data_IF_773361561674
#
_entry.id   IF_773361561674
#
_cell.length_a   1.000
_cell.length_b   1.000
_cell.length_c   1.000
_cell.angle_alpha   90.00
_cell.angle_beta   90.00
_cell.angle_gamma   90.00
#
_symmetry.space_group_name_H-M   'P 1'
#
loop_
_entity.id
_entity.type
_entity.pdbx_description
1 polymer ?
#
# COMPACT_ATOMS: atom_id res chain seq x y z
N UNK A 1 -17.45 -19.61 9.24
CA UNK A 1 -18.04 -18.09 8.67
C UNK A 1 -17.05 -17.47 8.67
N UNK A 2 -16.02 -16.65 7.97
CA UNK A 2 -15.03 -15.55 7.72
C UNK A 2 -15.67 -14.28 8.34
N UNK A 3 -15.34 -14.46 9.47
CA UNK A 3 -15.44 -12.86 10.40
C UNK A 3 -15.04 -11.72 9.43
N UNK A 4 -15.33 -10.18 9.36
CA UNK A 4 -15.04 -9.47 8.98
C UNK A 4 -13.23 -8.48 9.36
N UNK A 5 -13.73 -8.90 10.69
CA UNK A 5 -11.98 -8.96 11.60
C UNK A 5 -10.79 -9.69 10.58
N UNK A 6 -11.57 -11.16 10.24
CA UNK A 6 -10.28 -12.13 9.70
C UNK A 6 -10.07 -11.39 7.96
N UNK A 7 -10.76 -10.75 7.29
CA UNK A 7 -10.73 -10.45 6.19
C UNK A 7 -9.90 -9.19 6.51
N UNK A 8 -10.18 -8.02 7.15
CA UNK A 8 -8.84 -6.58 7.64
C UNK A 8 -7.82 -7.49 7.61
N UNK A 9 -7.59 -8.23 8.57
CA UNK A 9 -6.48 -9.20 9.06
C UNK A 9 -6.23 -9.68 8.23
N UNK A 10 -6.51 -10.58 6.69
CA UNK A 10 -5.49 -10.82 5.56
C UNK A 10 -5.53 -9.67 5.00
N UNK A 11 -6.15 -8.59 4.68
CA UNK A 11 -5.36 -7.68 4.02
C UNK A 11 -4.54 -6.71 3.76
N UNK A 12 -4.24 -6.41 5.61
CA UNK A 12 -2.76 -5.73 6.05
C UNK A 12 -1.86 -7.28 5.87
N UNK A 13 -1.88 -8.47 6.09
CA UNK A 13 -0.84 -9.26 5.69
C UNK A 13 -0.24 -9.28 4.40
N UNK A 14 -1.44 -9.27 3.22
CA UNK A 14 -1.29 -9.24 1.84
C UNK A 14 -0.31 -8.17 1.86
N UNK A 15 -1.05 -6.21 2.10
CA UNK A 15 -0.03 -5.43 2.44
C UNK A 15 1.44 -5.74 2.54
N UNK A 16 1.79 -5.65 4.01
CA UNK A 16 2.62 -6.27 4.10
C UNK A 16 3.72 -7.41 3.43
N UNK A 17 3.30 -8.35 3.16
CA UNK A 17 3.68 -8.96 1.98
C UNK A 17 4.16 -8.87 0.83
N UNK A 18 3.82 -7.95 -0.01
CA UNK A 18 3.82 -7.17 -1.01
C UNK A 18 5.40 -6.22 -0.44
N UNK A 19 4.92 -5.18 0.02
CA UNK A 19 5.84 -4.78 0.41
C UNK A 19 7.01 -5.25 0.89
N UNK A 20 7.80 -6.00 1.56
CA UNK A 20 8.54 -7.22 2.21
C UNK A 20 9.21 -8.14 0.56
N UNK A 21 8.32 -8.17 -0.64
CA UNK A 21 8.49 -9.05 -1.77
C UNK A 21 9.18 -7.63 -2.95
N UNK A 22 8.89 -6.27 -2.89
CA UNK A 22 9.62 -5.11 -3.30
C UNK A 22 10.54 -4.81 -2.78
N UNK A 23 10.68 -4.59 -1.63
CA UNK A 23 12.05 -4.45 -0.44
C UNK A 23 13.02 -5.49 -0.64
N UNK A 24 12.56 -6.29 -1.11
CA UNK A 24 13.85 -7.57 -1.88
C UNK A 24 13.82 -8.03 -3.29
N UNK A 25 13.33 -7.40 -3.85
CA UNK A 25 13.23 -6.91 -4.62
C UNK A 25 14.65 -5.78 -5.36
N UNK A 26 14.14 -4.73 -4.79
CA UNK A 26 15.22 -3.66 -4.90
C UNK A 26 16.54 -4.26 -4.04
N UNK A 27 16.67 -4.74 -3.21
CA UNK A 27 17.84 -5.35 -2.92
C UNK A 27 18.66 -6.19 -3.88
N UNK A 28 17.73 -6.93 -4.82
CA UNK A 28 18.35 -7.96 -5.52
C UNK A 28 18.65 -6.89 -6.78
N UNK A 29 17.86 -6.00 -7.00
CA UNK A 29 18.12 -5.15 -8.37
C UNK A 29 17.54 -3.68 -7.87
N UNK A 30 18.77 -2.80 -7.59
CA UNK A 30 18.38 -1.84 -7.29
C UNK A 30 18.55 -0.52 -8.16
N UNK A 31 19.03 -0.60 -9.38
CA UNK A 31 19.19 0.05 -10.65
C UNK A 31 17.49 0.14 -10.99
N UNK A 32 16.73 -1.37 -10.86
CA UNK A 32 15.47 -0.93 -11.29
C UNK A 32 14.71 -0.16 -10.27
N UNK A 33 14.89 0.35 -9.50
CA UNK A 33 14.38 1.38 -8.63
C UNK A 33 14.62 2.87 -8.11
N UNK A 34 13.62 3.57 -7.51
CA UNK A 34 14.12 5.38 -7.47
C UNK A 34 14.63 4.81 -6.07
N UNK A 35 15.58 5.94 -5.93
CA UNK A 35 16.99 5.79 -4.74
C UNK A 35 16.35 5.65 -3.37
N UNK A 36 15.48 6.43 -3.67
CA UNK A 36 14.72 6.31 -1.82
C UNK A 36 13.54 4.94 -1.61
N UNK A 37 13.68 4.12 -2.68
CA UNK A 37 12.19 2.91 -2.29
C UNK A 37 12.36 2.38 -1.03
N UNK A 38 14.05 1.95 -0.97
CA UNK A 38 13.89 1.53 0.19
C UNK A 38 13.05 2.15 1.78
N UNK A 39 13.58 3.56 1.90
CA UNK A 39 13.04 4.11 2.91
C UNK A 39 11.66 4.58 2.98
N UNK A 40 10.96 4.54 1.54
CA UNK A 40 9.70 4.25 1.54
C UNK A 40 9.01 3.58 1.81
N UNK A 41 9.78 2.16 1.61
CA UNK A 41 8.46 0.76 1.62
C UNK A 41 8.79 0.80 3.18
N UNK A 42 9.99 0.66 3.88
CA UNK A 42 10.32 0.76 5.33
C UNK A 42 9.33 1.55 6.09
N UNK A 43 8.92 2.77 5.83
CA UNK A 43 7.97 3.57 6.68
C UNK A 43 6.84 2.83 6.39
N UNK A 44 6.22 2.78 4.92
CA UNK A 44 4.93 2.04 4.62
C UNK A 44 4.66 1.04 5.71
N UNK A 45 5.96 -0.07 5.56
CA UNK A 45 5.83 -1.19 6.53
C UNK A 45 5.16 -1.13 7.82
N UNK A 46 5.88 0.14 7.95
CA UNK A 46 5.56 0.65 10.01
C UNK A 46 4.35 1.17 10.21
N UNK A 47 4.02 2.33 9.25
CA UNK A 47 2.75 2.40 9.14
C UNK A 47 1.57 1.40 9.22
N UNK A 48 1.67 0.20 7.94
CA UNK A 48 0.56 -0.64 7.89
C UNK A 48 0.40 -1.36 9.78
N UNK A 49 2.06 -1.81 9.91
CA UNK A 49 2.25 -2.77 11.06
C UNK A 49 1.63 -2.70 12.48
N UNK A 50 1.81 -1.00 12.47
CA UNK A 50 1.46 -0.49 13.79
C UNK A 50 0.32 -0.10 13.44
N UNK A 51 -0.41 0.18 12.56
CA UNK A 51 -2.01 0.57 12.37
C UNK A 51 -2.86 0.07 13.37
N UNK A 52 -3.71 0.77 14.55
CA UNK A 52 -4.55 0.16 14.87
C UNK A 52 -5.58 -0.73 14.43
N UNK A 53 -6.18 -1.53 14.98
CA UNK A 53 -7.64 -2.34 14.84
C UNK A 53 -8.10 -1.01 14.27
N UNK A 54 -8.64 -0.96 15.04
CA UNK A 54 -10.00 0.32 14.65
C UNK A 54 -10.10 1.05 13.32
N UNK A 55 -8.49 1.86 13.10
CA UNK A 55 -7.96 2.34 11.66
C UNK A 55 -7.98 1.75 11.12
N UNK A 56 -7.64 0.29 10.71
CA UNK A 56 -7.89 -0.47 9.88
C UNK A 56 -9.00 -1.09 9.26
N UNK A 57 -9.44 -1.99 10.12
CA UNK A 57 -11.35 -1.32 10.15
C UNK A 57 -11.49 -0.98 9.15
N UNK A 58 -11.46 0.36 9.68
CA UNK A 58 -12.54 2.06 8.46
C UNK A 58 -11.52 1.79 7.76
N UNK A 59 -10.68 1.76 7.56
CA UNK A 59 -9.71 2.22 6.19
C UNK A 59 -10.34 0.73 5.02
N UNK A 60 -9.86 -0.23 5.27
CA UNK A 60 -10.18 -1.46 4.60
C UNK A 60 -11.44 -2.31 4.12
N UNK A 61 -12.71 -1.67 5.10
CA UNK A 61 -14.06 -1.76 4.73
C UNK A 61 -14.31 -0.62 3.82
N UNK A 62 -14.31 0.73 4.19
CA UNK A 62 -14.32 1.39 3.06
C UNK A 62 -13.81 1.30 1.81
N UNK A 63 -12.28 0.90 1.56
CA UNK A 63 -12.08 0.77 0.17
C UNK A 63 -12.87 -0.41 -0.50
N UNK A 64 -12.77 -1.74 0.68
CA UNK A 64 -13.53 -2.76 -0.02
C UNK A 64 -14.99 -2.49 -0.69
N UNK A 65 -15.77 -1.60 0.38
CA UNK A 65 -17.61 -1.50 -0.22
C UNK A 65 -17.07 -0.85 -1.68
N UNK A 66 -16.35 -0.03 -1.55
CA UNK A 66 -15.90 0.90 -3.09
C UNK A 66 -15.54 0.47 -3.99
N UNK A 67 -15.12 -1.03 -4.04
CA UNK A 67 -14.67 -2.02 -5.07
C UNK A 67 -15.60 -2.98 -5.26
N UNK A 68 -16.65 -3.37 -4.14
CA UNK A 68 -17.97 -4.09 -4.39
C UNK A 68 -18.55 -3.53 -5.34
N UNK A 69 -18.91 -2.04 -5.24
CA UNK A 69 -19.88 -0.98 -6.10
C UNK A 69 -19.42 -1.14 -7.19
N UNK A 70 -17.88 -0.78 -7.77
CA UNK A 70 -17.07 -1.32 -8.92
C UNK A 70 -17.31 -2.41 -9.76
N UNK A 71 -17.65 -3.56 -8.63
CA UNK A 71 -17.69 -5.02 -9.31
C UNK A 71 -16.39 -5.30 -9.35
N UNK A 72 -15.19 -5.05 -8.50
CA UNK A 72 -13.64 -5.16 -8.64
C UNK A 72 -13.45 -5.72 -7.02
N UNK A 73 -14.10 -6.79 -6.53
CA UNK A 73 -14.13 -7.38 -4.98
C UNK A 73 -12.71 -8.16 -5.01
N UNK A 74 -11.56 -7.64 -5.76
CA UNK A 74 -10.08 -8.32 -5.47
C UNK A 74 -9.03 -7.91 -4.35
N UNK A 75 -8.68 -8.72 -3.49
CA UNK A 75 -7.67 -8.27 -2.56
C UNK A 75 -7.02 -7.68 -2.60
N UNK A 76 -6.40 -8.06 -3.74
CA UNK A 76 -5.01 -7.48 -4.46
C UNK A 76 -5.21 -5.76 -4.38
N UNK A 77 -5.98 -5.45 -5.19
CA UNK A 77 -6.91 -3.92 -5.65
C UNK A 77 -6.96 -3.42 -3.49
N UNK A 78 -7.61 -3.59 -3.16
CA UNK A 78 -7.49 -3.41 -1.59
C UNK A 78 -6.38 -3.28 -0.93
N UNK A 79 -5.51 -4.30 -1.09
CA UNK A 79 -4.19 -4.20 -0.56
C UNK A 79 -3.34 -3.01 -0.80
N UNK A 80 -3.33 -3.09 -2.52
CA UNK A 80 -2.83 -2.03 -2.79
C UNK A 80 -3.21 -0.73 -2.52
N UNK A 81 -4.33 -0.39 -2.20
CA UNK A 81 -5.24 0.61 -2.01
C UNK A 81 -4.60 0.97 -0.38
N UNK A 82 -4.38 -0.07 -0.01
CA UNK A 82 -3.83 0.40 1.83
C UNK A 82 -2.22 0.31 1.49
N UNK A 83 -1.34 -0.15 0.73
CA UNK A 83 -0.45 0.23 0.69
C UNK A 83 -0.29 2.00 0.05
N UNK A 84 -1.06 3.00 -0.98
CA UNK A 84 -1.05 3.81 -1.51
C UNK A 84 -1.71 4.77 -0.37
N UNK A 85 -2.40 4.57 0.31
CA UNK A 85 -2.53 5.35 2.01
C UNK A 85 -1.48 5.45 2.76
N UNK A 86 -0.37 4.30 2.66
CA UNK A 86 0.46 4.47 4.19
C UNK A 86 1.68 5.34 2.92
N UNK A 87 1.66 5.08 1.72
CA UNK A 87 2.40 6.19 1.01
C UNK A 87 2.19 7.64 1.19
N UNK A 88 1.27 7.80 0.77
CA UNK A 88 0.11 9.38 0.95
C UNK A 88 0.87 9.61 2.43
N UNK A 89 0.60 8.95 3.48
CA UNK A 89 0.39 9.47 4.56
C UNK A 89 2.22 9.80 5.32
N UNK A 90 3.32 8.78 4.54
CA UNK A 90 4.81 9.39 4.78
C UNK A 90 5.19 10.47 3.40
N UNK A 91 4.53 10.43 2.55
CA UNK A 91 4.55 11.82 2.12
C UNK A 91 4.42 13.31 2.56
N UNK A 92 2.86 13.29 3.10
CA UNK A 92 2.60 13.74 3.71
C UNK A 92 3.31 14.73 5.03
N UNK A 93 3.80 13.68 5.59
CA UNK A 93 5.10 13.51 6.87
C UNK A 93 6.12 14.03 6.42
N UNK A 94 6.49 13.69 5.05
CA UNK A 94 8.17 14.64 4.65
C UNK A 94 7.39 15.93 3.88
N UNK A 95 6.32 16.52 3.99
CA UNK A 95 5.94 17.30 3.32
C UNK A 95 5.75 17.44 1.75
N UNK A 96 6.09 16.21 1.42
CA UNK A 96 5.95 15.85 -0.16
C UNK A 96 4.69 16.17 -1.03
N UNK A 97 4.61 16.63 -2.28
CA UNK A 97 3.34 15.98 -3.15
C UNK A 97 3.02 14.86 -3.21
N UNK A 98 1.87 14.57 -2.59
CA UNK A 98 1.35 13.19 -2.29
C UNK A 98 0.72 12.61 -3.29
N UNK A 99 0.83 11.58 -3.35
CA UNK A 99 0.55 10.05 -5.01
C UNK A 99 -0.95 10.70 -5.45
N UNK A 100 -1.69 11.29 -4.38
CA UNK A 100 -3.08 11.43 -5.11
C UNK A 100 -3.12 12.92 -5.76
N UNK A 101 -2.51 13.66 -5.15
CA UNK A 101 -1.93 15.06 -5.64
C UNK A 101 -1.39 14.88 -7.30
N UNK A 102 -0.76 13.93 -7.23
CA UNK A 102 0.00 13.28 -7.92
C UNK A 102 -1.05 12.70 -9.37
N UNK A 103 -2.12 12.36 -9.09
CA UNK A 103 -2.76 11.67 -10.13
C UNK A 103 -2.49 10.45 -10.46
N UNK A 104 -1.79 9.59 -9.54
CA UNK A 104 -1.67 8.34 -9.54
C UNK A 104 -2.49 7.72 -9.78
N UNK A 105 -2.76 6.51 -10.22
CA UNK A 105 -3.86 5.69 -10.67
C UNK A 105 -3.52 4.32 -11.25
N UNK A 106 -2.17 3.70 -10.59
CA UNK A 106 -1.53 2.90 -11.20
C UNK A 106 -1.28 1.75 -9.98
N UNK A 107 -0.67 0.95 -9.84
CA UNK A 107 -0.32 0.10 -8.65
C UNK A 107 0.92 0.73 -8.07
N UNK A 108 0.83 0.42 -6.89
CA UNK A 108 1.88 1.14 -5.94
C UNK A 108 3.65 0.67 -5.61
N UNK A 109 3.49 -0.47 -6.27
CA UNK A 109 4.87 -1.19 -6.45
C UNK A 109 5.19 -0.56 -7.77
N UNK A 110 4.04 0.30 -9.04
CA UNK A 110 4.58 0.78 -10.29
C UNK A 110 5.42 2.27 -9.88
N UNK A 111 4.87 2.35 -8.68
CA UNK A 111 5.33 3.72 -8.20
C UNK A 111 6.90 3.80 -7.72
N UNK A 112 7.55 3.00 -7.49
CA UNK A 112 8.72 2.81 -7.22
C UNK A 112 9.98 2.69 -8.37
N UNK A 113 9.33 1.71 -9.86
CA UNK A 113 10.57 1.76 -10.42
C UNK A 113 10.46 2.92 -11.32
N UNK A 114 11.66 2.89 -11.61
CA UNK A 114 12.57 4.10 -12.81
C UNK A 114 11.98 3.87 -14.18
N UNK A 115 11.27 3.04 -14.51
CA UNK A 115 10.72 2.88 -15.94
C UNK A 115 9.45 3.78 -16.19
N UNK A 116 8.74 3.59 -15.32
CA UNK A 116 7.29 4.65 -14.72
C UNK A 116 7.45 5.88 -14.69
N UNK A 117 9.11 6.11 -15.15
CA UNK A 117 8.92 7.88 -14.31
C UNK A 117 8.76 9.00 -15.74
#
# INVERSE_FOLDING_TARGET
MFTQDMYVTRIKFIALSQLRQIMDAVKETPAGYRKDTAEYLSAMYYIINTMTQERLNEVVNTVHDSYVEAGMDDDGYVADSLMTIALAQYQNELGERNVYDMGWDRLVEDFFRTAIA
#
